data_IF_397378837269
#
_entry.id   IF_397378837269
#
_cell.length_a   1.000
_cell.length_b   1.000
_cell.length_c   1.000
_cell.angle_alpha   90.00
_cell.angle_beta   90.00
_cell.angle_gamma   90.00
#
_symmetry.space_group_name_H-M   'P 1'
#
loop_
_entity.id
_entity.type
_entity.pdbx_description
1 polymer ?
#
# COMPACT_ATOMS: atom_id res chain seq x y z
N UNK A 1 -3.90 17.73 -0.80
CA UNK A 1 -3.15 18.99 -0.69
C UNK A 1 -1.80 18.98 -1.46
N UNK A 2 -1.39 19.10 -2.45
CA UNK A 2 -0.19 18.63 -3.26
C UNK A 2 0.49 19.85 -5.09
N UNK A 3 0.49 20.69 -4.03
CA UNK A 3 0.46 21.89 -4.30
C UNK A 3 1.95 22.49 -4.34
N UNK A 4 2.82 22.03 -3.54
CA UNK A 4 4.62 22.62 -3.69
C UNK A 4 5.05 22.14 -5.01
N UNK A 5 4.76 21.05 -5.48
CA UNK A 5 6.21 20.33 -6.31
C UNK A 5 6.06 20.80 -7.92
N UNK A 6 4.47 21.33 -8.11
CA UNK A 6 4.52 21.82 -9.38
C UNK A 6 4.90 23.23 -9.48
N UNK A 7 4.88 24.27 -8.08
CA UNK A 7 5.88 25.34 -8.49
C UNK A 7 7.17 25.06 -8.13
N UNK A 8 8.04 24.29 -7.97
CA UNK A 8 9.32 24.18 -7.77
C UNK A 8 9.88 23.43 -8.89
N UNK A 9 9.05 22.57 -9.54
CA UNK A 9 9.19 22.54 -11.38
C UNK A 9 8.68 23.60 -12.22
N UNK A 10 7.96 24.43 -11.91
CA UNK A 10 7.86 25.71 -12.61
C UNK A 10 8.93 26.32 -13.11
N UNK A 11 9.49 27.14 -11.24
CA UNK A 11 10.60 27.76 -11.31
C UNK A 11 11.58 27.58 -11.69
N UNK A 12 12.15 26.19 -11.54
CA UNK A 12 13.09 25.71 -12.43
C UNK A 12 13.72 26.02 -13.94
N UNK A 13 12.16 25.79 -14.65
CA UNK A 13 12.31 25.80 -15.88
C UNK A 13 12.51 27.52 -16.55
N UNK A 14 12.23 28.32 -16.00
CA UNK A 14 12.55 29.60 -15.89
C UNK A 14 14.26 30.39 -15.98
N UNK A 15 15.18 29.63 -15.41
CA UNK A 15 16.25 30.36 -14.71
C UNK A 15 17.49 29.51 -15.53
N UNK A 16 16.92 28.59 -16.43
CA UNK A 16 18.15 27.49 -16.71
C UNK A 16 18.36 27.80 -17.73
N UNK A 17 19.42 27.57 -18.63
CA UNK A 17 20.15 27.92 -19.99
C UNK A 17 19.58 26.61 -20.23
N UNK A 18 19.19 26.37 -21.62
CA UNK A 18 18.31 24.96 -22.58
C UNK A 18 20.26 23.74 -22.42
N UNK A 19 21.28 24.27 -22.16
CA UNK A 19 22.48 23.27 -22.07
C UNK A 19 21.95 22.78 -20.91
N UNK A 20 21.84 23.82 -19.36
CA UNK A 20 21.73 23.27 -18.45
C UNK A 20 21.21 22.89 -17.63
N UNK A 21 19.65 22.90 -18.67
CA UNK A 21 18.53 22.28 -17.94
C UNK A 21 18.17 21.12 -18.76
N UNK A 22 19.00 20.58 -18.94
CA UNK A 22 19.08 18.70 -19.53
C UNK A 22 19.93 18.05 -18.47
N UNK A 23 20.87 18.21 -18.16
CA UNK A 23 21.82 18.29 -16.85
C UNK A 23 21.43 18.48 -15.38
N UNK A 24 20.28 19.15 -15.43
CA UNK A 24 19.76 19.70 -13.99
C UNK A 24 18.19 18.31 -13.79
N UNK A 25 18.09 18.27 -14.99
CA UNK A 25 16.86 17.58 -15.55
C UNK A 25 17.06 15.90 -15.43
N UNK A 26 18.23 15.33 -15.57
CA UNK A 26 18.98 14.14 -15.41
C UNK A 26 19.10 14.27 -14.07
N UNK A 27 19.55 15.22 -13.23
CA UNK A 27 19.93 14.62 -12.10
C UNK A 27 18.75 14.66 -11.18
N UNK A 28 17.63 15.67 -11.15
CA UNK A 28 16.08 15.78 -11.01
C UNK A 28 15.69 14.15 -10.99
N UNK A 29 15.83 13.87 -12.02
CA UNK A 29 15.29 12.44 -12.33
C UNK A 29 15.46 11.66 -11.85
N UNK A 30 17.16 11.26 -11.46
CA UNK A 30 18.28 10.33 -10.76
C UNK A 30 17.97 10.73 -8.90
N UNK A 31 17.78 12.03 -8.86
CA UNK A 31 17.34 12.12 -7.72
C UNK A 31 15.50 11.49 -6.80
N UNK A 32 14.41 11.30 -7.51
CA UNK A 32 13.26 11.39 -7.79
C UNK A 32 13.70 9.80 -8.24
N UNK A 33 14.03 9.46 -8.70
CA UNK A 33 14.04 7.59 -8.55
C UNK A 33 14.79 7.47 -7.33
N UNK A 34 15.90 7.82 -6.66
CA UNK A 34 16.59 7.45 -5.67
C UNK A 34 15.64 7.49 -4.41
N UNK A 35 15.07 8.66 -4.52
CA UNK A 35 14.15 8.67 -2.97
C UNK A 35 12.91 7.55 -3.38
N UNK A 36 12.16 7.33 -4.51
CA UNK A 36 11.45 6.59 -4.39
C UNK A 36 11.93 5.07 -4.47
N UNK A 37 12.75 4.45 -4.88
CA UNK A 37 13.48 3.32 -4.15
C UNK A 37 13.82 2.87 -2.90
N UNK A 38 14.26 4.50 -2.20
CA UNK A 38 14.43 4.37 -0.46
C UNK A 38 12.67 4.49 0.12
N UNK A 39 11.83 4.97 -0.22
CA UNK A 39 10.53 4.41 -0.24
C UNK A 39 10.20 3.31 0.17
N UNK A 40 9.44 2.48 0.77
CA UNK A 40 9.06 0.97 0.89
C UNK A 40 8.17 1.16 0.61
N UNK A 41 8.13 1.13 -1.34
CA UNK A 41 6.55 0.65 -2.10
C UNK A 41 6.60 -0.04 -2.56
N UNK A 42 5.34 -0.41 -1.75
CA UNK A 42 4.53 -2.10 -1.99
C UNK A 42 4.18 -2.05 -3.38
N UNK A 43 4.27 -2.85 -4.43
CA UNK A 43 3.83 -2.86 -5.04
C UNK A 43 2.31 -3.14 -5.53
N UNK A 44 1.37 -2.41 -6.32
CA UNK A 44 -0.11 -2.93 -7.10
C UNK A 44 0.24 -4.66 -6.33
N UNK A 45 0.69 -5.34 -7.25
CA UNK A 45 0.77 -6.76 -6.88
C UNK A 45 1.24 -7.82 -5.55
N UNK A 46 1.70 -7.15 -4.85
CA UNK A 46 1.77 -7.37 -3.66
C UNK A 46 0.15 -6.62 -2.81
N UNK A 47 0.10 -5.84 -2.93
CA UNK A 47 -1.44 -5.03 -2.59
C UNK A 47 -2.41 -6.22 -2.77
N UNK A 48 -2.52 -6.41 -3.58
CA UNK A 48 -3.51 -7.46 -4.56
C UNK A 48 -3.00 -8.89 -4.04
N UNK A 49 -2.28 -9.59 -4.03
CA UNK A 49 -1.95 -10.72 -2.33
C UNK A 49 -2.13 -10.45 -1.77
N UNK A 50 -1.91 -9.47 -1.12
CA UNK A 50 -2.35 -9.25 0.72
C UNK A 50 -3.80 -9.18 0.98
N UNK A 51 -4.79 -8.63 -0.39
CA UNK A 51 -6.06 -9.05 -0.52
C UNK A 51 -6.92 -10.26 -0.36
N UNK A 52 -5.83 -11.06 -1.20
CA UNK A 52 -6.49 -12.35 -1.30
C UNK A 52 -6.51 -13.04 -0.01
N UNK A 53 -4.97 -12.88 0.69
CA UNK A 53 -4.76 -13.31 2.01
C UNK A 53 -5.53 -13.24 2.87
N UNK A 54 -6.14 -12.08 3.39
CA UNK A 54 -7.18 -11.49 4.27
C UNK A 54 -8.45 -12.16 4.03
N UNK A 55 -9.08 -12.35 2.30
CA UNK A 55 -10.45 -12.66 2.23
C UNK A 55 -10.37 -14.17 2.42
N UNK A 56 -9.45 -14.49 2.35
CA UNK A 56 -9.24 -16.28 2.98
C UNK A 56 -9.00 -16.51 4.56
N UNK A 57 -8.37 -15.69 5.17
CA UNK A 57 -8.21 -15.50 6.37
C UNK A 57 -9.72 -15.01 7.12
N UNK A 58 -10.41 -14.58 6.58
CA UNK A 58 -11.67 -13.92 7.19
C UNK A 58 -12.59 -14.88 7.01
N UNK A 59 -13.04 -15.84 5.90
CA UNK A 59 -13.78 -17.26 5.34
C UNK A 59 -13.39 -18.22 6.44
N UNK A 60 -11.86 -18.09 6.59
CA UNK A 60 -11.25 -19.43 7.74
C UNK A 60 -12.29 -19.13 8.92
N UNK A 61 -12.08 -18.03 9.63
CA UNK A 61 -12.29 -17.13 10.96
C UNK A 61 -14.09 -17.70 11.03
N UNK A 62 -14.31 -16.95 9.99
CA UNK A 62 -15.87 -17.54 10.00
C UNK A 62 -16.55 -18.71 9.78
N UNK A 63 -16.05 -19.53 9.60
CA UNK A 63 -15.81 -21.09 9.92
C UNK A 63 -15.45 -21.56 10.83
N UNK A 64 -14.96 -21.17 11.65
CA UNK A 64 -14.09 -21.35 13.09
C UNK A 64 -15.14 -20.99 14.21
N UNK A 65 -15.26 -19.47 13.90
CA UNK A 65 -16.19 -18.72 14.62
C UNK A 65 -17.81 -19.51 14.73
N UNK A 66 -18.31 -20.51 13.03
CA UNK A 66 -19.89 -20.91 13.61
C UNK A 66 -19.57 -23.05 13.80
N UNK A 67 -18.44 -23.45 13.87
CA UNK A 67 -18.05 -24.06 14.72
C UNK A 67 -17.41 -24.22 15.98
N UNK A 68 -16.89 -23.24 16.45
CA UNK A 68 -17.19 -22.87 18.25
C UNK A 68 -19.03 -22.66 18.74
N UNK A 69 -19.62 -22.13 17.89
CA UNK A 69 -21.10 -22.05 18.54
C UNK A 69 -21.51 -23.22 18.53
N UNK A 70 -21.49 -23.68 17.39
CA UNK A 70 -21.97 -25.26 17.11
C UNK A 70 -21.17 -26.13 18.76
N UNK A 71 -20.01 -26.13 18.84
CA UNK A 71 -19.68 -26.92 19.93
C UNK A 71 -20.21 -26.23 21.64
N UNK A 72 -20.18 -25.41 21.46
CA UNK A 72 -21.14 -24.21 23.00
C UNK A 72 -22.48 -24.66 22.71
N UNK A 73 -22.84 -25.28 21.67
CA UNK A 73 -24.46 -25.33 21.39
C UNK A 73 -24.52 -26.68 22.00
N UNK A 74 -23.92 -27.85 21.54
CA UNK A 74 -23.86 -28.79 21.60
C UNK A 74 -23.52 -28.65 23.61
N UNK A 75 -22.30 -28.44 24.34
CA UNK A 75 -21.98 -28.34 25.63
C UNK A 75 -23.53 -28.12 26.29
N UNK A 76 -23.78 -26.63 25.99
CA UNK A 76 -25.27 -26.35 26.88
C UNK A 76 -26.39 -27.83 26.78
N UNK A 77 -26.42 -28.05 25.51
CA UNK A 77 -27.32 -29.27 25.31
C UNK A 77 -27.19 -30.23 25.79
N UNK A 78 -25.92 -30.67 26.63
CA UNK A 78 -25.40 -31.80 27.27
C UNK A 78 -25.94 -31.58 28.96
N UNK A 79 -25.48 -30.39 29.14
CA UNK A 79 -25.56 -29.66 30.49
C UNK A 79 -26.42 -29.51 31.08
N UNK A 80 -27.72 -29.42 30.39
CA UNK A 80 -29.66 -29.28 30.30
C UNK A 80 -29.90 -31.01 30.66
N UNK A 81 -30.96 -31.52 31.44
CA UNK A 81 -31.34 -32.72 31.26
C UNK A 81 -32.56 -32.82 30.89
#
# INVERSE_FOLDING_TARGET
MTMPFKKIAESLGEVLPVDFAEDVKKNVRAMVQSSLEKMDLVTREELDIQEKVLARTRSQLEELQQRVIELEDALKRSADP
#
